data_IF_446227062015
#
_entry.id   IF_446227062015
#
_cell.length_a   1.000
_cell.length_b   1.000
_cell.length_c   1.000
_cell.angle_alpha   90.00
_cell.angle_beta   90.00
_cell.angle_gamma   90.00
#
_symmetry.space_group_name_H-M   'P 1'
#
loop_
_entity.id
_entity.type
_entity.pdbx_description
1 polymer ?
#
# COMPACT_ATOMS: atom_id res chain seq x y z
N UNK A 1 29.17 -23.23 -6.69
CA UNK A 1 29.71 -21.80 -5.34
C UNK A 1 29.25 -20.17 -5.86
N UNK A 2 29.88 -19.90 -7.17
CA UNK A 2 29.69 -18.76 -7.88
C UNK A 2 28.43 -18.34 -8.18
N UNK A 3 27.26 -19.29 -8.34
CA UNK A 3 26.08 -19.04 -8.89
C UNK A 3 25.31 -18.87 -7.73
N UNK A 4 25.55 -19.29 -6.54
CA UNK A 4 24.63 -19.39 -5.26
C UNK A 4 24.90 -17.68 -5.02
N UNK A 5 26.10 -17.00 -5.27
CA UNK A 5 26.45 -15.99 -4.35
C UNK A 5 26.14 -15.14 -5.26
N UNK A 6 26.61 -15.28 -6.93
CA UNK A 6 25.64 -13.65 -7.30
C UNK A 6 24.25 -13.71 -7.69
N UNK A 7 23.25 -15.33 -7.05
CA UNK A 7 22.06 -15.46 -7.07
C UNK A 7 21.42 -14.36 -5.80
N UNK A 8 22.29 -14.97 -4.88
CA UNK A 8 21.90 -14.30 -3.45
C UNK A 8 22.03 -12.63 -3.57
N UNK A 9 23.20 -12.21 -4.02
CA UNK A 9 23.58 -10.73 -4.38
C UNK A 9 22.54 -10.04 -5.13
N UNK A 10 22.15 -10.25 -6.01
CA UNK A 10 21.19 -10.31 -6.95
C UNK A 10 19.71 -10.02 -6.14
N UNK A 11 19.44 -10.82 -5.51
CA UNK A 11 18.12 -10.81 -4.80
C UNK A 11 17.81 -10.08 -3.68
N UNK A 12 19.39 -9.72 -3.02
CA UNK A 12 18.88 -9.03 -2.07
C UNK A 12 19.59 -7.80 -2.61
N UNK A 13 20.06 -7.02 -3.21
CA UNK A 13 20.04 -6.19 -3.84
C UNK A 13 18.50 -5.57 -4.47
N UNK A 14 17.42 -6.31 -5.44
CA UNK A 14 16.31 -6.20 -5.78
C UNK A 14 15.47 -6.06 -4.49
N UNK A 15 15.57 -6.76 -3.10
CA UNK A 15 15.20 -6.38 -1.73
C UNK A 15 15.37 -4.95 -1.16
N UNK A 16 16.43 -4.85 -1.45
CA UNK A 16 16.94 -3.37 -1.24
C UNK A 16 16.26 -2.16 -1.85
N UNK A 17 16.13 -2.44 -3.11
CA UNK A 17 15.84 -1.50 -4.15
C UNK A 17 14.24 -1.74 -4.08
N UNK A 18 13.20 -2.80 -3.82
CA UNK A 18 11.76 -2.50 -3.45
C UNK A 18 11.47 -1.61 -1.60
N UNK A 19 12.40 -2.06 -1.19
CA UNK A 19 12.32 -1.27 0.19
C UNK A 19 12.59 0.28 0.04
N UNK A 20 13.73 0.65 -0.66
CA UNK A 20 13.99 2.02 -1.22
C UNK A 20 12.63 2.79 -2.02
N UNK A 21 11.92 1.78 -2.55
CA UNK A 21 10.67 2.07 -3.29
C UNK A 21 9.64 2.23 -2.53
N UNK A 22 9.56 1.22 -1.52
CA UNK A 22 8.27 1.67 -0.50
C UNK A 22 8.56 2.73 0.23
N UNK A 23 9.37 3.09 0.71
CA UNK A 23 10.06 4.20 1.51
C UNK A 23 9.63 5.58 0.96
N UNK A 24 9.91 5.67 -0.41
CA UNK A 24 9.80 6.42 -1.49
C UNK A 24 8.56 6.75 -1.48
N UNK A 25 7.77 6.24 -1.73
CA UNK A 25 6.25 5.80 -2.42
C UNK A 25 5.24 6.18 -0.92
N UNK A 26 5.69 5.67 0.47
CA UNK A 26 5.02 5.79 1.71
C UNK A 26 5.24 7.42 2.11
N UNK A 27 6.36 8.12 1.95
CA UNK A 27 6.46 9.74 2.47
C UNK A 27 5.94 10.11 1.02
N UNK A 28 6.11 10.17 -0.30
CA UNK A 28 4.79 10.54 -1.12
C UNK A 28 3.65 10.23 -0.40
N UNK A 29 3.26 9.57 -0.57
CA UNK A 29 1.90 9.27 0.55
C UNK A 29 1.25 9.95 1.97
N UNK A 30 2.05 10.19 2.67
CA UNK A 30 2.30 10.64 3.58
C UNK A 30 2.52 12.36 3.44
N UNK A 31 3.22 12.51 2.49
CA UNK A 31 2.95 13.93 1.90
C UNK A 31 2.02 14.51 1.77
N UNK A 32 1.12 14.03 0.51
CA UNK A 32 0.17 14.03 0.11
C UNK A 32 -1.02 14.03 0.95
N UNK A 33 -1.21 13.17 2.09
CA UNK A 33 -2.76 13.32 3.31
C UNK A 33 -2.31 14.13 4.03
N UNK A 34 -1.40 14.91 4.08
CA UNK A 34 -1.21 16.08 4.84
C UNK A 34 -1.59 17.63 4.35
N UNK A 35 -1.39 17.49 2.56
CA UNK A 35 -2.51 18.31 2.17
C UNK A 35 -3.76 18.09 2.20
N UNK A 36 -4.31 16.56 2.64
CA UNK A 36 -5.51 16.27 1.99
C UNK A 36 -5.74 15.61 0.91
N UNK A 37 -4.44 15.21 0.00
CA UNK A 37 -4.80 14.72 -0.64
C UNK A 37 -4.74 13.05 -0.64
N UNK A 38 -4.72 12.69 -2.45
CA UNK A 38 -4.70 10.99 -2.57
C UNK A 38 -4.21 10.91 -3.79
N UNK A 39 -3.27 9.84 -3.69
CA UNK A 39 -2.54 10.15 -5.04
C UNK A 39 -3.35 8.62 -5.52
N UNK A 40 -3.71 8.75 -6.84
CA UNK A 40 -4.29 7.23 -7.17
C UNK A 40 -4.13 6.90 -8.51
N UNK A 41 -3.44 5.66 -9.19
CA UNK A 41 -2.91 5.18 -10.37
C UNK A 41 -3.56 3.76 -10.13
N UNK A 42 -4.75 3.45 -10.90
CA UNK A 42 -5.37 2.49 -10.64
C UNK A 42 -5.38 2.30 -9.27
N UNK A 43 -5.08 2.09 -8.45
CA UNK A 43 -5.01 1.75 -6.82
C UNK A 43 -4.51 2.94 -5.82
N UNK A 44 -4.70 2.80 -5.06
CA UNK A 44 -4.15 4.18 -3.87
C UNK A 44 -2.41 3.61 -3.89
N UNK A 45 -1.71 5.11 -3.30
CA UNK A 45 -0.35 5.07 -3.68
C UNK A 45 0.05 3.83 -2.59
N UNK A 46 -0.45 4.28 -1.53
CA UNK A 46 -0.12 2.99 0.05
C UNK A 46 -0.54 1.67 -0.59
N UNK A 47 -1.10 0.87 -1.10
CA UNK A 47 -1.43 -0.22 -1.49
C UNK A 47 -0.45 -0.43 -2.81
N UNK A 48 0.08 0.40 -3.72
CA UNK A 48 1.38 0.36 -4.47
C UNK A 48 2.86 -0.08 -3.69
N UNK A 49 3.09 0.92 -2.59
CA UNK A 49 4.10 0.62 -1.61
C UNK A 49 4.00 -0.59 -0.80
N UNK A 50 2.78 -0.88 -0.61
CA UNK A 50 2.85 -2.18 0.53
C UNK A 50 3.03 -3.47 -0.29
N UNK A 51 2.53 -3.39 -2.07
CA UNK A 51 2.72 -4.33 -2.71
C UNK A 51 4.35 -4.72 -2.84
N UNK A 52 5.24 -3.30 -2.45
CA UNK A 52 6.90 -3.51 -2.77
C UNK A 52 7.41 -4.10 -1.07
N UNK A 53 6.84 -4.05 -0.26
CA UNK A 53 7.10 -4.87 0.97
C UNK A 53 6.74 -6.07 1.00
N UNK A 54 5.77 -6.77 0.39
CA UNK A 54 5.38 -8.06 0.01
C UNK A 54 6.37 -8.53 -0.89
N UNK A 55 6.67 -8.48 -1.60
CA UNK A 55 7.76 -8.72 -2.80
C UNK A 55 9.25 -8.73 -1.88
N UNK A 56 9.68 -7.41 -1.02
CA UNK A 56 10.49 -7.16 -0.73
C UNK A 56 10.91 -9.06 0.52
N UNK A 57 10.76 -8.30 1.15
CA UNK A 57 10.08 -9.66 2.61
C UNK A 57 10.60 -11.19 2.39
N UNK A 58 10.29 -11.54 1.55
CA UNK A 58 10.41 -13.26 1.10
C UNK A 58 12.00 -13.37 -0.34
N UNK A 59 11.87 -11.86 -0.91
CA UNK A 59 13.22 -11.59 -1.90
C UNK A 59 14.38 -11.54 -1.31
N UNK A 60 14.20 -10.74 0.19
CA UNK A 60 15.18 -10.85 1.29
C UNK A 60 15.72 -11.90 1.78
N UNK A 61 14.63 -12.64 2.60
CA UNK A 61 15.26 -13.81 3.13
C UNK A 61 15.59 -14.56 2.59
N UNK A 62 15.45 -14.89 0.92
CA UNK A 62 15.98 -15.63 -0.24
C UNK A 62 17.46 -15.28 -0.38
N UNK A 63 17.44 -14.31 -0.24
CA UNK A 63 18.84 -13.80 -0.61
C UNK A 63 19.94 -13.83 0.49
N UNK A 64 19.31 -13.61 1.54
CA UNK A 64 19.84 -13.81 2.80
C UNK A 64 20.76 -15.46 3.10
N UNK A 65 19.59 -16.02 3.05
CA UNK A 65 19.69 -17.68 2.39
C UNK A 65 20.57 -18.19 1.83
N UNK A 66 20.91 -17.64 0.68
CA UNK A 66 21.71 -17.81 -0.23
C UNK A 66 23.74 -17.39 -0.05
N UNK A 67 23.29 -16.44 0.49
CA UNK A 67 24.57 -15.54 1.40
C UNK A 67 25.15 -15.51 2.10
N UNK A 68 24.58 -16.46 3.75
CA UNK A 68 24.88 -16.78 5.02
C UNK A 68 25.95 -17.70 5.21
N UNK A 69 25.24 -18.66 4.31
CA UNK A 69 26.24 -20.04 4.29
C UNK A 69 27.94 -19.67 3.80
N UNK A 70 27.47 -18.92 2.49
CA UNK A 70 28.70 -19.16 1.83
C UNK A 70 29.42 -17.79 2.68
N UNK A 71 29.41 -16.45 2.91
CA UNK A 71 29.63 -15.81 3.99
C UNK A 71 30.14 -16.63 5.30
N UNK A 72 29.77 -16.95 6.12
CA UNK A 72 29.98 -17.97 7.15
C UNK A 72 31.05 -18.79 6.80
N UNK A 73 30.98 -20.21 5.44
CA UNK A 73 32.05 -20.58 4.74
C UNK A 73 33.43 -20.04 5.15
N UNK A 74 33.50 -18.64 5.04
CA UNK A 74 34.75 -18.48 4.91
C UNK A 74 35.52 -17.96 5.87
N UNK A 75 35.15 -17.77 7.12
CA UNK A 75 35.53 -17.89 8.41
C UNK A 75 36.59 -18.89 8.30
N UNK A 76 37.65 -18.76 8.64
CA UNK A 76 38.33 -19.74 9.01
C UNK A 76 38.53 -20.27 10.35
N UNK A 77 38.32 -19.10 11.42
CA UNK A 77 38.56 -19.93 12.68
C UNK A 77 37.15 -20.35 13.46
N UNK A 78 37.33 -21.88 13.58
CA UNK A 78 36.42 -22.86 13.55
C UNK A 78 35.24 -22.67 14.45
N UNK A 79 35.54 -21.69 16.03
CA UNK A 79 34.94 -20.93 17.06
C UNK A 79 33.91 -20.01 16.49
N UNK A 80 34.27 -18.52 15.90
CA UNK A 80 33.87 -17.86 14.86
C UNK A 80 32.85 -18.24 13.91
N UNK A 81 33.45 -19.18 13.09
CA UNK A 81 32.41 -19.91 12.27
C UNK A 81 30.92 -20.55 13.17
N UNK A 82 31.18 -21.08 14.47
CA UNK A 82 29.85 -21.79 14.74
C UNK A 82 29.26 -20.83 15.50
N UNK A 83 29.94 -19.51 16.61
CA UNK A 83 29.11 -18.48 16.86
C UNK A 83 28.34 -17.76 15.37
N UNK A 84 28.91 -16.98 14.55
CA UNK A 84 28.19 -17.08 13.81
C UNK A 84 27.24 -17.51 13.30
N UNK A 85 27.40 -18.85 12.85
CA UNK A 85 25.95 -19.61 12.94
C UNK A 85 24.88 -19.64 14.05
N UNK A 86 25.20 -19.69 14.94
CA UNK A 86 24.45 -19.58 16.19
C UNK A 86 23.46 -18.22 16.26
N UNK A 87 24.88 -17.57 16.46
CA UNK A 87 23.65 -16.02 16.17
C UNK A 87 23.03 -15.53 14.83
N UNK A 88 23.27 -16.18 13.94
CA UNK A 88 21.94 -16.27 12.56
C UNK A 88 21.55 -16.78 12.93
N UNK A 89 20.81 -18.24 13.28
CA UNK A 89 19.81 -18.81 13.74
C UNK A 89 19.22 -18.34 14.49
N UNK A 90 19.54 -17.59 15.79
CA UNK A 90 19.01 -16.61 16.95
C UNK A 90 18.14 -15.40 16.31
N UNK A 91 19.42 -14.84 15.17
CA UNK A 91 18.75 -13.31 14.61
C UNK A 91 17.12 -14.17 13.76
N UNK A 92 17.61 -14.88 13.46
CA UNK A 92 16.34 -15.26 12.21
C UNK A 92 15.23 -15.68 12.83
N UNK A 93 15.15 -16.32 13.90
CA UNK A 93 14.34 -16.59 14.87
C UNK A 93 13.42 -15.28 15.62
N UNK A 94 14.52 -14.40 15.93
CA UNK A 94 13.71 -12.98 16.22
C UNK A 94 13.23 -12.14 15.44
N UNK A 95 13.87 -11.86 14.04
CA UNK A 95 13.44 -11.20 13.09
C UNK A 95 11.82 -12.08 12.55
N UNK A 96 12.07 -13.45 12.77
CA UNK A 96 10.54 -13.94 11.44
C UNK A 96 9.16 -13.59 12.60
N UNK A 97 9.36 -13.41 13.56
CA UNK A 97 8.20 -12.22 13.86
C UNK A 97 7.76 -10.65 14.11
N UNK A 98 8.79 -10.29 13.74
CA UNK A 98 8.92 -8.72 13.43
C UNK A 98 8.78 -8.33 12.07
N UNK A 99 9.42 -9.54 11.30
CA UNK A 99 8.83 -9.96 9.35
C UNK A 99 7.87 -9.86 9.26
N UNK A 100 7.15 -11.22 9.91
CA UNK A 100 6.21 -11.43 9.91
C UNK A 100 4.84 -10.95 10.12
N UNK A 101 4.91 -9.88 11.33
CA UNK A 101 3.65 -8.65 11.74
C UNK A 101 4.00 -8.34 10.16
N UNK A 102 4.83 -6.98 9.77
CA UNK A 102 5.41 -6.56 9.45
C UNK A 102 4.50 -6.91 7.35
N UNK A 103 5.07 -8.23 7.01
CA UNK A 103 4.53 -9.38 6.53
C UNK A 103 3.12 -9.16 6.34
N UNK A 104 2.02 -9.26 7.25
CA UNK A 104 0.72 -9.37 7.33
C UNK A 104 0.45 -8.23 7.38
N UNK A 105 0.59 -7.05 7.92
CA UNK A 105 -0.05 -5.50 7.67
C UNK A 105 0.55 -5.22 5.97
N UNK A 106 1.29 -5.06 5.78
CA UNK A 106 2.02 -5.16 4.21
C UNK A 106 1.09 -5.74 3.63
N UNK A 107 0.27 -7.20 3.43
CA UNK A 107 -0.38 -7.59 2.54
C UNK A 107 -1.90 -6.92 2.82
N UNK A 108 -2.29 -6.73 4.12
CA UNK A 108 -3.45 -6.00 4.02
C UNK A 108 -3.79 -4.73 3.72
N UNK A 109 -2.76 -3.95 3.72
CA UNK A 109 -2.71 -2.91 3.08
C UNK A 109 -1.84 -3.00 1.53
N UNK A 110 -1.74 -3.87 1.07
CA UNK A 110 -1.50 -4.41 -0.49
C UNK A 110 -2.92 -4.85 -1.28
N UNK A 111 -3.67 -5.33 -0.53
CA UNK A 111 -4.72 -6.04 -0.53
C UNK A 111 -6.14 -5.26 -0.52
N UNK A 112 -5.84 -3.79 0.02
CA UNK A 112 -6.79 -2.90 -0.21
C UNK A 112 -7.54 -3.22 1.11
N UNK A 113 -6.91 -3.39 2.44
CA UNK A 113 -7.89 -3.70 3.76
C UNK A 113 -8.42 -2.17 3.94
N UNK A 114 -9.52 -1.41 3.32
CA UNK A 114 -9.88 -0.18 2.61
C UNK A 114 -10.36 -0.33 1.93
N UNK A 115 -11.41 0.19 1.37
CA UNK A 115 -11.74 -0.07 0.04
C UNK A 115 -12.19 1.70 -1.05
N UNK A 116 -11.53 1.92 -1.79
CA UNK A 116 -10.96 2.67 -2.38
C UNK A 116 -11.64 2.41 -3.87
N UNK A 117 -13.10 2.48 -3.99
CA UNK A 117 -13.65 3.05 -5.61
C UNK A 117 -13.47 4.23 -6.28
N UNK A 118 -13.34 4.43 -7.40
CA UNK A 118 -13.44 4.75 -8.22
C UNK A 118 -14.92 5.13 -8.91
N UNK A 119 -15.95 6.35 -8.73
CA UNK A 119 -17.25 6.26 -9.77
C UNK A 119 -16.52 7.09 -10.93
N UNK A 120 -17.68 7.26 -11.65
CA UNK A 120 -17.25 7.90 -12.94
C UNK A 120 -18.94 8.36 -13.38
N UNK A 121 -19.00 9.29 -13.55
CA UNK A 121 -20.10 10.47 -13.35
C UNK A 121 -20.24 10.41 -15.36
N UNK A 122 -21.06 10.21 -16.06
CA UNK A 122 -21.47 10.05 -17.74
C UNK A 122 -20.76 11.46 -18.63
N UNK A 123 -20.60 12.44 -18.11
CA UNK A 123 -19.71 13.55 -18.21
C UNK A 123 -17.85 13.55 -17.79
N UNK A 124 -17.38 12.49 -17.41
CA UNK A 124 -16.44 11.79 -17.76
C UNK A 124 -15.90 11.99 -15.93
N UNK A 125 -16.22 13.08 -15.62
CA UNK A 125 -15.91 13.78 -14.04
C UNK A 125 -15.92 12.57 -13.22
N UNK A 126 -14.83 12.26 -12.30
CA UNK A 126 -15.30 11.22 -11.22
C UNK A 126 -14.89 11.23 -9.91
N UNK A 127 -14.93 10.79 -8.69
CA UNK A 127 -14.89 10.63 -7.28
C UNK A 127 -14.29 9.34 -6.89
N UNK A 128 -13.15 9.51 -6.05
CA UNK A 128 -12.55 8.52 -5.31
C UNK A 128 -13.65 8.72 -3.82
N UNK A 129 -14.19 6.56 -3.12
CA UNK A 129 -14.52 7.07 -2.04
C UNK A 129 -13.62 6.05 -1.40
N UNK A 130 -13.45 6.36 -0.26
CA UNK A 130 -12.35 5.72 0.24
C UNK A 130 -13.44 5.33 1.60
N UNK A 131 -13.25 3.69 1.97
CA UNK A 131 -14.01 3.51 2.65
C UNK A 131 -12.93 2.59 3.73
N UNK A 132 -13.04 2.44 5.27
CA UNK A 132 -11.83 2.12 6.52
C UNK A 132 -12.16 0.22 6.33
N UNK A 133 -11.06 -0.08 6.56
CA UNK A 133 -11.34 -1.63 6.22
C UNK A 133 -11.64 -2.62 7.53
N UNK A 134 -11.56 -1.81 8.43
CA UNK A 134 -11.65 -2.65 9.75
C UNK A 134 -13.06 -2.94 10.18
N UNK A 135 -13.80 -1.84 10.38
CA UNK A 135 -15.04 -1.67 10.41
C UNK A 135 -15.89 -0.81 9.40
N UNK A 136 -15.73 -0.32 8.91
CA UNK A 136 -16.28 0.72 7.89
C UNK A 136 -17.09 1.93 8.15
N UNK A 137 -16.74 1.98 9.46
CA UNK A 137 -17.56 3.22 9.70
C UNK A 137 -16.57 4.89 9.55
N UNK A 138 -15.59 4.87 8.84
CA UNK A 138 -15.11 6.03 7.85
C UNK A 138 -15.18 5.76 6.71
N UNK A 139 -16.41 6.82 6.26
CA UNK A 139 -16.54 6.91 4.56
C UNK A 139 -15.54 8.51 4.08
N UNK A 140 -14.83 8.92 3.48
CA UNK A 140 -14.41 9.59 2.69
C UNK A 140 -14.52 9.54 1.49
N UNK A 141 -14.84 10.99 0.68
CA UNK A 141 -14.99 11.12 -0.56
C UNK A 141 -13.84 12.37 -0.96
N UNK A 142 -13.11 11.94 -2.10
CA UNK A 142 -12.46 13.05 -2.82
C UNK A 142 -12.68 13.10 -4.34
N UNK A 143 -12.56 14.11 -4.92
CA UNK A 143 -12.99 14.77 -6.23
C UNK A 143 -11.35 15.01 -6.86
N UNK A 144 -11.52 14.92 -8.19
CA UNK A 144 -10.07 15.27 -9.19
C UNK A 144 -9.75 16.45 -9.49
N UNK A 145 -8.31 16.10 -8.58
CA UNK A 145 -7.19 17.35 -8.91
C UNK A 145 -5.91 17.22 -9.50
N UNK A 146 -6.48 17.28 -10.72
CA UNK A 146 -5.26 16.74 -12.00
C UNK A 146 -5.21 15.12 -12.04
N UNK A 147 -4.62 14.84 -12.81
CA UNK A 147 -4.40 13.66 -13.77
C UNK A 147 -4.55 12.55 -12.46
N UNK A 148 -3.45 12.67 -11.51
CA UNK A 148 -2.94 11.06 -10.51
C UNK A 148 -3.67 12.02 -9.32
N UNK A 149 -3.52 13.22 -9.06
CA UNK A 149 -4.22 13.21 -7.09
C UNK A 149 -5.68 13.55 -6.86
N UNK A 150 -6.38 13.41 -6.20
CA UNK A 150 -7.75 13.50 -5.54
C UNK A 150 -7.46 14.46 -4.35
N UNK A 151 -8.65 15.39 -4.17
CA UNK A 151 -8.63 16.10 -3.20
C UNK A 151 -9.62 15.83 -2.35
N UNK A 152 -9.08 16.21 -0.96
CA UNK A 152 -10.94 15.28 0.39
C UNK A 152 -11.87 16.43 -0.30
N UNK A 153 -13.13 15.90 -0.53
CA UNK A 153 -13.79 17.14 -0.25
C UNK A 153 -14.85 17.36 0.72
N UNK A 154 -15.27 15.43 1.15
CA UNK A 154 -16.26 15.43 2.69
C UNK A 154 -15.79 14.54 3.34
N UNK A 155 -16.13 14.37 4.57
CA UNK A 155 -16.49 12.94 4.52
C UNK A 155 -18.14 12.16 4.74
N UNK A 156 -18.48 11.01 4.12
CA UNK A 156 -19.94 10.87 4.43
C UNK A 156 -20.31 9.31 5.26
N UNK A 157 -20.26 9.87 6.55
CA UNK A 157 -20.81 8.61 7.54
C UNK A 157 -22.53 8.14 7.07
N UNK A 158 -23.09 8.93 6.49
CA UNK A 158 -23.77 8.31 5.84
C UNK A 158 -23.99 7.07 4.97
N UNK A 159 -22.87 7.04 4.38
CA UNK A 159 -22.18 6.00 3.47
C UNK A 159 -21.92 4.37 4.08
N UNK A 160 -21.59 4.89 5.73
CA UNK A 160 -20.99 3.56 6.19
C UNK A 160 -21.70 2.57 6.64
N UNK A 161 -21.18 1.35 7.21
CA UNK A 161 -21.30 -0.02 7.12
C UNK A 161 -21.47 -0.54 5.93
N UNK A 162 -22.35 -2.07 6.64
CA UNK A 162 -22.27 -2.89 5.43
C UNK A 162 -23.78 -2.96 4.93
N UNK A 163 -23.71 -3.77 3.74
CA UNK A 163 -22.86 -4.16 2.47
C UNK A 163 -21.54 -2.60 2.45
N UNK A 164 -20.29 -2.77 2.01
CA UNK A 164 -19.12 -1.68 1.60
C UNK A 164 -19.56 -0.90 0.53
N UNK A 165 -19.17 0.39 0.26
CA UNK A 165 -19.44 1.39 -0.68
C UNK A 165 -19.31 0.71 -2.22
N UNK A 166 -17.92 -0.18 -2.08
CA UNK A 166 -17.27 -0.65 -3.53
C UNK A 166 -18.42 -2.22 -3.97
N UNK A 167 -19.09 -2.84 -2.79
CA UNK A 167 -19.67 -3.79 -3.23
C UNK A 167 -21.28 -3.80 -3.07
N UNK A 168 -21.83 -2.11 -3.41
CA UNK A 168 -22.96 -1.58 -3.89
C UNK A 168 -23.00 -0.90 -4.59
N UNK A 169 -24.55 -1.16 -5.54
CA UNK A 169 -24.62 -0.67 -6.94
C UNK A 169 -24.94 1.18 -6.61
N UNK A 170 -23.91 1.74 -6.88
CA UNK A 170 -23.52 3.36 -6.93
C UNK A 170 -23.25 3.53 -8.07
N UNK A 171 -23.98 5.04 -8.10
CA UNK A 171 -23.27 5.97 -9.79
C UNK A 171 -23.48 6.95 -9.08
N UNK A 172 -23.13 7.73 -9.96
CA UNK A 172 -22.30 9.24 -9.55
C UNK A 172 -23.51 10.27 -10.77
N UNK A 173 -23.95 11.39 -10.56
CA UNK A 173 -24.39 11.79 -11.27
C UNK A 173 -24.22 13.06 -11.49
N UNK A 174 -23.82 13.78 -12.92
CA UNK A 174 -23.28 14.95 -13.09
C UNK A 174 -24.34 16.07 -13.02
N UNK A 175 -24.09 17.11 -11.91
CA UNK A 175 -24.71 18.49 -12.10
C UNK A 175 -23.79 19.37 -12.51
N UNK A 176 -24.58 20.44 -12.44
CA UNK A 176 -24.08 22.13 -13.05
C UNK A 176 -22.62 22.30 -12.23
N UNK A 177 -23.22 22.27 -10.57
CA UNK A 177 -22.23 22.99 -9.71
C UNK A 177 -21.99 21.53 -8.70
N UNK A 178 -22.62 20.29 -8.80
CA UNK A 178 -22.55 19.64 -7.49
C UNK A 178 -22.46 18.29 -8.39
N UNK A 179 -21.43 17.23 -7.68
CA UNK A 179 -21.67 15.79 -8.41
C UNK A 179 -22.95 15.35 -6.75
N UNK A 180 -23.51 14.29 -7.02
CA UNK A 180 -24.25 13.66 -6.54
C UNK A 180 -23.79 11.88 -6.58
N UNK A 181 -23.76 11.35 -5.79
CA UNK A 181 -23.48 9.99 -5.71
C UNK A 181 -24.58 9.36 -4.78
N UNK A 182 -25.08 8.54 -5.69
CA UNK A 182 -26.46 7.46 -4.88
C UNK A 182 -26.17 6.11 -5.26
N UNK A 183 -26.10 5.70 -3.89
CA UNK A 183 -26.26 4.43 -3.17
C UNK A 183 -27.37 3.82 -2.54
N UNK A 184 -27.93 3.01 -3.42
CA UNK A 184 -29.12 2.47 -3.20
C UNK A 184 -30.42 4.21 -2.75
N UNK A 185 -31.17 4.29 -1.48
CA UNK A 185 -31.13 5.00 -0.95
C UNK A 185 -30.84 6.17 -0.18
N UNK A 186 -29.65 6.38 -0.51
CA UNK A 186 -28.50 7.23 0.07
C UNK A 186 -27.98 7.59 -0.87
N UNK A 187 -28.11 9.44 -1.13
CA UNK A 187 -27.61 10.24 -1.62
C UNK A 187 -26.62 11.15 -0.84
N UNK A 188 -25.56 11.83 -1.27
CA UNK A 188 -24.55 12.28 -1.14
C UNK A 188 -24.16 13.92 -2.01
N UNK A 189 -24.34 14.92 -1.56
CA UNK A 189 -24.11 15.65 -2.30
C UNK A 189 -22.24 16.45 -2.21
N UNK A 190 -21.70 16.28 -3.58
CA UNK A 190 -20.90 16.46 -3.40
C UNK A 190 -19.81 17.93 -4.35
N UNK A 191 -19.70 19.14 -3.91
CA UNK A 191 -19.61 20.59 -4.13
C UNK A 191 -17.97 20.31 -4.82
N UNK A 192 -17.99 20.27 -5.95
CA UNK A 192 -16.74 20.28 -7.01
C UNK A 192 -16.25 21.98 -6.75
N UNK A 193 -15.32 22.23 -6.05
CA UNK A 193 -14.43 22.98 -6.57
C UNK A 193 -13.63 23.52 -7.92
N UNK A 194 -13.84 24.06 -8.27
CA UNK A 194 -12.78 24.40 -9.75
C UNK A 194 -11.47 23.99 -9.02
N UNK A 195 -10.67 23.48 -9.92
CA UNK A 195 -9.48 23.34 -9.90
C UNK A 195 -8.72 24.68 -9.47
N UNK A 196 -7.80 25.09 -8.91
CA UNK A 196 -7.19 26.41 -8.94
C UNK A 196 -5.94 26.00 -10.62
N UNK A 197 -6.21 26.97 -11.68
CA UNK A 197 -5.51 27.23 -12.45
C UNK A 197 -4.09 27.63 -12.23
#
# INVERSE_FOLDING_TARGET
MRSRSSWGVILFIGAALSVTGFCILDDAYWAARREHQLLFVGAPLNSLAAWLLVVAVPIGAAGLLLLLPVLIGRIRRRAVRRLAGWTTVGGVAAAATCFGVVAVFALLEATGIGDTVRLEAVDGRSVLVTQDGFDGDVVDIYTENGSFYYKWARSAPELSGWPRVKDRECRLDAGEAVLRLVCGEKTVEIDVEEPAR
#
